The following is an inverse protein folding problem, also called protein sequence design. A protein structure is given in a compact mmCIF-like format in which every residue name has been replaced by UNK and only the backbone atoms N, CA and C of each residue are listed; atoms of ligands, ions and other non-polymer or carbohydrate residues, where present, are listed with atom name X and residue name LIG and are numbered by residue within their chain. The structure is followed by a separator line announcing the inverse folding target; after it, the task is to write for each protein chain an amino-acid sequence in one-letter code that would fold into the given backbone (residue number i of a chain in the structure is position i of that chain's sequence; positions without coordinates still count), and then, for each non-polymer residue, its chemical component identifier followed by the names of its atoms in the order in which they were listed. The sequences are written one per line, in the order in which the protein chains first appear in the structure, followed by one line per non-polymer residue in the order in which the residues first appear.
data_IF_060286160584
#
_entry.id   IF_060286160584
#
_cell.length_a   1.000
_cell.length_b   1.000
_cell.length_c   1.000
_cell.angle_alpha   90.00
_cell.angle_beta   90.00
_cell.angle_gamma   90.00
#
_symmetry.space_group_name_H-M   'P 1'
#
loop_
_entity.id
_entity.type
_entity.pdbx_description
1 polymer ?
#
# COMPACT_ATOMS: atom_id res chain seq x y z
N UNK A 1 3.66 17.82 -27.39
CA UNK A 1 2.77 17.12 -27.65
C UNK A 1 3.45 16.69 -26.02
N UNK A 2 2.69 17.16 -24.88
CA UNK A 2 3.44 16.86 -23.46
C UNK A 2 3.21 14.85 -23.76
N UNK A 3 4.84 14.28 -23.23
CA UNK A 3 4.85 12.98 -22.85
C UNK A 3 3.89 12.57 -22.12
N UNK A 4 2.69 11.79 -22.55
CA UNK A 4 1.30 12.01 -21.19
C UNK A 4 2.05 10.86 -20.29
N UNK A 5 2.02 11.21 -19.00
CA UNK A 5 2.39 10.42 -17.73
C UNK A 5 1.30 9.60 -17.39
N UNK A 6 1.63 8.09 -18.04
CA UNK A 6 0.53 7.19 -17.30
C UNK A 6 1.05 6.57 -16.87
N UNK A 7 0.24 6.22 -15.66
CA UNK A 7 0.41 5.16 -14.28
C UNK A 7 0.63 3.95 -14.40
N UNK A 8 0.90 2.89 -14.59
CA UNK A 8 0.50 1.47 -14.69
C UNK A 8 -0.16 1.13 -13.26
N UNK A 9 -0.82 1.08 -13.21
CA UNK A 9 -2.06 0.62 -12.08
C UNK A 9 -1.51 -0.94 -11.64
N UNK A 10 -2.09 -2.13 -12.51
CA UNK A 10 -1.05 -3.18 -12.18
C UNK A 10 -0.27 -3.32 -11.58
N UNK A 11 1.08 -2.44 -11.99
CA UNK A 11 2.47 -2.19 -11.36
C UNK A 11 2.18 -1.66 -9.90
N UNK A 12 1.26 -0.58 -9.36
CA UNK A 12 0.55 -0.04 -8.42
C UNK A 12 0.32 -1.12 -7.71
N UNK A 13 -0.83 -1.89 -8.10
CA UNK A 13 -1.86 -2.41 -7.38
C UNK A 13 -0.55 -3.73 -6.89
N UNK A 14 0.26 -4.69 -7.47
CA UNK A 14 1.48 -5.41 -7.36
C UNK A 14 2.56 -5.02 -6.04
N UNK A 15 2.95 -3.63 -5.92
CA UNK A 15 3.68 -3.01 -5.19
C UNK A 15 2.87 -3.13 -3.71
N UNK A 16 1.44 -2.35 -3.79
CA UNK A 16 0.78 -2.38 -2.61
C UNK A 16 0.66 -4.27 -1.64
N UNK A 17 0.35 -4.99 -2.54
CA UNK A 17 0.45 -6.42 -2.26
C UNK A 17 1.53 -6.95 -1.66
N UNK A 18 3.15 -6.64 -2.58
CA UNK A 18 4.40 -6.91 -2.28
C UNK A 18 4.72 -6.26 -0.93
N UNK A 19 4.14 -5.03 -0.53
CA UNK A 19 4.83 -4.50 0.57
C UNK A 19 3.62 -5.13 1.99
N UNK A 20 2.46 -5.56 1.61
CA UNK A 20 2.01 -6.35 2.69
C UNK A 20 2.79 -7.25 3.02
N UNK A 21 2.98 -8.26 1.99
CA UNK A 21 3.36 -9.74 1.51
C UNK A 21 4.59 -9.74 2.98
N UNK A 22 5.56 -8.60 2.40
CA UNK A 22 6.69 -8.19 3.20
C UNK A 22 6.26 -8.24 4.61
N UNK A 23 5.66 -7.13 5.05
CA UNK A 23 5.27 -6.93 6.06
C UNK A 23 4.59 -8.47 7.19
N UNK A 24 4.16 -8.78 6.43
CA UNK A 24 3.14 -9.97 7.26
C UNK A 24 4.12 -11.17 7.51
N UNK A 25 5.32 -11.15 6.82
CA UNK A 25 6.59 -11.98 7.23
C UNK A 25 7.13 -11.57 8.06
N UNK A 26 7.18 -10.24 8.42
CA UNK A 26 8.05 -9.71 9.53
C UNK A 26 7.60 -10.29 11.02
N UNK A 27 7.36 -11.52 11.30
CA UNK A 27 6.61 -11.67 12.13
C UNK A 27 6.83 -11.02 13.74
N UNK A 28 5.68 -10.77 13.93
CA UNK A 28 5.24 -10.27 15.72
C UNK A 28 5.22 -11.31 16.63
N UNK A 29 6.06 -11.17 17.54
CA UNK A 29 6.44 -12.18 18.84
C UNK A 29 7.55 -12.92 18.41
N UNK A 30 9.12 -12.34 17.59
CA UNK A 30 9.72 -13.04 16.83
C UNK A 30 11.00 -13.30 18.74
N UNK A 31 10.68 -12.75 19.48
CA UNK A 31 11.44 -12.56 20.42
C UNK A 31 10.73 -13.22 22.06
N UNK A 32 9.49 -13.78 21.82
CA UNK A 32 8.86 -14.09 23.07
C UNK A 32 9.92 -15.24 23.83
N UNK A 33 9.67 -15.14 24.78
CA UNK A 33 10.40 -16.01 26.31
C UNK A 33 11.95 -16.03 25.89
N UNK A 34 12.54 -14.74 25.57
CA UNK A 34 14.09 -14.79 25.19
C UNK A 34 14.67 -14.32 26.77
N UNK A 35 13.84 -14.04 27.48
CA UNK A 35 14.35 -13.15 28.91
C UNK A 35 14.25 -15.03 29.70
N UNK A 36 13.26 -15.62 29.73
CA UNK A 36 13.29 -16.75 30.80
C UNK A 36 14.83 -18.06 30.48
N UNK A 37 15.42 -17.88 29.14
CA UNK A 37 16.62 -18.64 29.10
C UNK A 37 17.94 -18.02 29.96
N UNK A 38 17.99 -17.33 30.70
CA UNK A 38 19.39 -16.38 31.18
C UNK A 38 19.24 -16.85 32.35
N UNK A 39 19.57 -17.60 33.05
CA UNK A 39 20.41 -17.54 34.76
C UNK A 39 20.73 -16.76 35.46
N UNK A 40 21.14 -15.74 34.48
CA UNK A 40 22.05 -14.30 34.98
C UNK A 40 21.00 -13.26 35.04
N UNK A 41 20.37 -12.60 36.63
CA UNK A 41 19.43 -11.55 36.00
C UNK A 41 19.52 -10.71 35.44
N UNK A 42 21.18 -9.90 35.55
CA UNK A 42 21.79 -8.67 34.51
C UNK A 42 21.70 -9.27 32.81
N UNK A 43 21.81 -10.59 32.55
CA UNK A 43 21.87 -10.39 31.11
C UNK A 43 20.47 -10.73 30.63
N UNK A 44 19.68 -11.04 31.56
CA UNK A 44 18.18 -11.64 31.56
C UNK A 44 17.63 -9.96 31.29
N UNK A 45 17.96 -9.18 32.18
CA UNK A 45 17.66 -7.79 31.92
C UNK A 45 17.64 -6.79 30.62
N UNK A 46 19.08 -7.34 30.27
CA UNK A 46 19.81 -6.87 28.69
C UNK A 46 18.70 -7.18 27.71
N UNK A 47 18.49 -9.02 27.58
CA UNK A 47 17.97 -9.53 26.57
C UNK A 47 16.30 -8.91 26.79
N UNK A 48 15.65 -8.85 28.47
CA UNK A 48 14.27 -8.52 27.91
C UNK A 48 13.96 -6.76 27.13
N UNK A 49 15.18 -6.00 27.34
CA UNK A 49 15.30 -4.73 27.22
C UNK A 49 15.54 -4.61 25.51
N UNK A 50 16.27 -5.40 24.90
CA UNK A 50 16.70 -5.74 24.03
C UNK A 50 15.42 -6.18 23.00
N UNK A 51 14.67 -7.22 23.22
CA UNK A 51 13.42 -7.54 23.02
C UNK A 51 12.25 -6.89 22.86
N UNK A 52 12.16 -6.36 24.26
CA UNK A 52 11.19 -5.13 24.17
C UNK A 52 11.66 -4.12 23.06
N UNK A 53 12.20 -3.63 22.58
CA UNK A 53 12.78 -2.08 22.34
C UNK A 53 12.90 -2.82 20.57
N UNK A 54 13.10 -4.31 20.42
CA UNK A 54 13.21 -4.94 19.07
C UNK A 54 11.55 -5.03 19.11
N UNK A 55 10.82 -5.44 19.27
CA UNK A 55 9.38 -5.81 19.00
C UNK A 55 8.62 -4.36 19.08
N UNK A 56 9.10 -3.60 19.58
CA UNK A 56 8.37 -2.35 19.09
C UNK A 56 8.44 -1.69 17.63
N UNK A 57 9.78 -1.79 17.53
CA UNK A 57 10.66 -1.46 16.27
C UNK A 57 9.68 -2.01 15.64
N UNK A 58 9.89 -3.09 15.02
CA UNK A 58 8.73 -4.05 14.08
C UNK A 58 7.49 -3.94 14.28
N UNK A 59 6.86 -3.46 15.01
CA UNK A 59 5.53 -3.31 15.26
C UNK A 59 5.78 -1.55 14.60
N UNK A 60 6.41 -0.76 14.66
CA UNK A 60 5.92 0.60 14.40
C UNK A 60 6.27 0.41 12.46
N UNK A 61 7.20 -0.44 12.19
CA UNK A 61 7.62 -0.81 10.66
C UNK A 61 6.44 -1.59 10.16
N UNK A 62 5.70 -2.23 10.70
CA UNK A 62 5.01 -3.11 10.37
C UNK A 62 3.75 -1.86 9.95
N UNK A 63 3.48 -1.12 10.82
CA UNK A 63 2.37 -0.05 10.87
C UNK A 63 2.31 0.91 9.80
N UNK A 64 3.62 0.77 9.73
CA UNK A 64 4.22 2.29 8.56
C UNK A 64 3.84 1.50 7.06
N UNK A 65 4.13 0.19 7.02
CA UNK A 65 4.18 -0.30 5.55
C UNK A 65 2.81 -0.40 5.62
N UNK A 66 2.23 -1.01 6.08
CA UNK A 66 0.43 -1.35 5.87
C UNK A 66 0.04 0.07 5.58
N UNK A 67 0.63 1.16 6.19
CA UNK A 67 -0.32 2.54 5.45
C UNK A 67 0.39 3.10 4.54
N UNK A 68 1.74 2.97 3.98
CA UNK A 68 2.25 2.95 2.53
C UNK A 68 1.25 1.89 1.78
N UNK A 69 1.24 0.31 1.90
CA UNK A 69 0.14 0.11 1.17
C UNK A 69 -0.95 0.35 1.10
N UNK A 70 -1.75 1.21 1.92
CA UNK A 70 -3.34 1.71 1.88
C UNK A 70 -3.17 3.00 1.17
N UNK A 71 -2.11 3.87 1.01
CA UNK A 71 -1.69 4.91 0.16
C UNK A 71 -1.99 4.77 -1.07
N UNK A 72 -1.18 2.96 -1.48
CA UNK A 72 -0.77 2.61 -3.10
C UNK A 72 -2.71 2.44 -3.26
N UNK A 73 -2.99 1.58 -2.66
CA UNK A 73 -4.65 1.00 -2.98
C UNK A 73 -5.26 2.74 -3.24
N UNK A 74 -4.98 3.84 -2.25
CA UNK A 74 -6.09 4.83 -2.84
C UNK A 74 -5.89 5.79 -4.11
N UNK A 75 -4.09 5.69 -4.61
CA UNK A 75 -3.56 6.10 -5.53
C UNK A 75 -4.04 5.35 -6.94
N UNK A 76 -4.19 4.24 -6.81
CA UNK A 76 -4.45 3.35 -7.59
C UNK A 76 -6.33 3.92 -8.13
N UNK A 77 -7.05 3.49 -7.01
CA UNK A 77 -8.26 3.60 -7.05
C UNK A 77 -8.74 5.24 -7.53
N UNK A 78 -7.78 6.68 -7.56
CA UNK A 78 -7.88 8.07 -7.74
C UNK A 78 -7.77 7.68 -9.40
N UNK A 79 -7.00 6.88 -9.52
CA UNK A 79 -6.38 6.84 -11.25
C UNK A 79 -7.76 6.47 -11.87
N UNK A 80 -8.19 5.07 -11.47
CA UNK A 80 -9.50 4.65 -11.75
C UNK A 80 -10.45 5.39 -12.09
N UNK A 81 -10.62 6.25 -11.05
CA UNK A 81 -11.94 7.11 -10.82
C UNK A 81 -11.66 8.50 -12.06
N UNK A 82 -10.42 8.38 -12.14
CA UNK A 82 -10.28 10.26 -13.44
C UNK A 82 -10.54 9.21 -14.65
N UNK A 83 -9.46 8.29 -15.11
CA UNK A 83 -10.08 7.38 -16.28
C UNK A 83 -11.21 7.09 -16.73
N UNK A 84 -11.91 6.44 -15.25
CA UNK A 84 -13.47 6.20 -16.07
C UNK A 84 -14.45 7.82 -16.33
N UNK A 85 -14.16 8.49 -15.59
CA UNK A 85 -15.06 9.79 -15.41
C UNK A 85 -14.45 10.58 -16.91
N UNK A 86 -12.82 10.49 -17.40
CA UNK A 86 -12.28 10.97 -18.61
C UNK A 86 -13.21 10.39 -19.77
N UNK A 87 -13.57 9.34 -19.74
CA UNK A 87 -14.09 8.18 -20.93
C UNK A 87 -15.38 8.64 -21.24
N UNK A 88 -16.16 8.75 -19.96
CA UNK A 88 -18.03 8.73 -19.84
C UNK A 88 -17.80 10.24 -20.69
N UNK A 89 -17.19 11.47 -19.91
CA UNK A 89 -17.18 12.62 -20.58
C UNK A 89 -16.91 12.76 -22.41
N UNK A 90 -15.47 11.82 -22.51
CA UNK A 90 -15.56 11.57 -24.13
C UNK A 90 -16.63 10.42 -24.51
N UNK A 91 -17.36 9.47 -24.26
CA UNK A 91 -18.11 8.84 -25.10
C UNK A 91 -19.64 9.86 -24.73
N UNK A 92 -19.99 10.97 -23.98
CA UNK A 92 -20.55 12.11 -24.24
C UNK A 92 -20.82 12.94 -25.46
N UNK A 93 -19.33 13.81 -25.80
CA UNK A 93 -19.29 14.49 -26.68
C UNK A 93 -19.22 13.64 -27.51
N UNK A 94 -18.78 12.42 -27.83
CA UNK A 94 -19.07 11.45 -29.00
C UNK A 94 -20.33 11.32 -29.54
N UNK A 95 -21.21 10.52 -28.61
CA UNK A 95 -22.57 11.02 -28.72
C UNK A 95 -23.60 12.24 -28.95
N UNK A 96 -23.47 13.01 -28.26
CA UNK A 96 -24.30 14.67 -28.51
C UNK A 96 -23.75 15.04 -29.77
N UNK A 97 -22.61 14.56 -30.43
CA UNK A 97 -21.77 14.83 -32.18
C UNK A 97 -22.60 13.67 -33.20
N UNK A 98 -23.85 12.92 -32.84
CA UNK A 98 -24.70 12.36 -33.70
C UNK A 98 -24.95 13.05 -34.74
N UNK A 99 -25.47 12.87 -36.25
CA UNK A 99 -26.06 14.39 -37.09
C UNK A 99 -27.19 14.28 -36.87
N UNK A 100 -27.10 15.95 -37.00
CA UNK A 100 -28.46 16.18 -36.60
C UNK A 100 -29.09 15.72 -38.00
N UNK A 101 -30.47 15.01 -37.48
CA UNK A 101 -31.75 14.85 -38.49
C UNK A 101 -32.19 15.52 -39.00
N UNK A 102 -32.13 16.55 -39.43
CA UNK A 102 -32.94 17.90 -39.38
C UNK A 102 -32.42 18.65 -40.69
N UNK A 103 -32.15 18.29 -41.93
CA UNK A 103 -32.15 18.86 -43.27
C UNK A 103 -33.17 18.33 -44.25
N UNK A 104 -34.07 18.92 -44.50
CA UNK A 104 -35.46 19.08 -45.98
C UNK A 104 -36.07 20.34 -45.10
#
# INVERSE_FOLDING_TARGET
MAEGYAVDLDALHRAAQGVRATIDQVGVGLLDGVGTAAGHERLNGALVEFATRWQGGVEALAEDGHAVAVRLDAAEAGYRRTDTGAARGLDGLVRGSGPDPGGG
#
